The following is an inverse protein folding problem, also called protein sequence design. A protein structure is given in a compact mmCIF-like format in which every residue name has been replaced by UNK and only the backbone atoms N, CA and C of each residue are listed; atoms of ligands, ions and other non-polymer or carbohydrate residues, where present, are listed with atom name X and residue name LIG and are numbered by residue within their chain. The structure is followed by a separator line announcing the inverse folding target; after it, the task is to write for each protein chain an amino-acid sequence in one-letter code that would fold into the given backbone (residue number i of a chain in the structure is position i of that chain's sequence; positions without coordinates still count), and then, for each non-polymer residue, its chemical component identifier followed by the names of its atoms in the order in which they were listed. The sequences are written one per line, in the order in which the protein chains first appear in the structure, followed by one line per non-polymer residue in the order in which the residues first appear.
data_IF_148128304038
#
_entry.id   IF_148128304038
#
_cell.length_a   1.000
_cell.length_b   1.000
_cell.length_c   1.000
_cell.angle_alpha   90.00
_cell.angle_beta   90.00
_cell.angle_gamma   90.00
#
_symmetry.space_group_name_H-M   'P 1'
#
loop_
_entity.id
_entity.type
_entity.pdbx_description
1 polymer ?
#
# COMPACT_ATOMS: atom_id res chain seq x y z
N UNK A 1 19.82 0.45 4.44
CA UNK A 1 19.62 0.39 3.18
C UNK A 1 18.22 0.64 2.85
N UNK A 2 17.34 0.21 3.60
CA UNK A 2 15.85 0.92 2.59
C UNK A 2 15.65 2.28 3.11
N UNK A 3 15.93 2.51 4.18
CA UNK A 3 15.89 4.10 4.84
C UNK A 3 16.63 5.22 4.45
N UNK A 4 17.71 4.62 4.17
CA UNK A 4 18.86 5.15 2.60
C UNK A 4 18.21 5.58 1.40
N UNK A 5 17.42 4.47 1.18
CA UNK A 5 16.74 4.50 -0.64
C UNK A 5 15.82 5.32 -0.44
N UNK A 6 14.95 5.35 0.84
CA UNK A 6 14.02 6.52 0.81
C UNK A 6 14.44 7.51 1.05
N UNK A 7 15.68 8.10 1.12
CA UNK A 7 16.29 9.43 1.39
C UNK A 7 16.33 10.11 0.44
N UNK A 8 17.26 9.06 -0.49
CA UNK A 8 17.91 9.40 -2.33
C UNK A 8 16.55 9.37 -2.37
N UNK A 9 15.75 8.35 -2.53
CA UNK A 9 14.29 8.56 -3.48
C UNK A 9 14.41 9.81 -3.30
N UNK A 10 13.97 10.62 -2.04
CA UNK A 10 13.25 11.52 -2.17
C UNK A 10 14.21 12.55 -2.53
N UNK A 11 15.70 12.75 -2.06
CA UNK A 11 16.37 13.82 -3.02
C UNK A 11 16.19 13.82 -4.77
N UNK A 12 15.89 12.32 -5.07
CA UNK A 12 16.09 12.54 -6.84
C UNK A 12 14.66 12.63 -7.39
N UNK A 13 13.95 12.61 -6.52
CA UNK A 13 12.10 12.99 -6.95
C UNK A 13 12.15 14.59 -6.69
N UNK A 14 12.92 14.97 -5.78
CA UNK A 14 12.75 16.39 -5.36
C UNK A 14 11.29 16.57 -4.86
N UNK A 15 11.15 15.49 -3.35
CA UNK A 15 10.42 15.21 -2.69
C UNK A 15 10.52 15.79 -1.38
N UNK A 16 9.38 16.47 -0.73
CA UNK A 16 9.65 17.66 0.89
C UNK A 16 9.07 16.58 1.53
N UNK A 17 10.00 16.56 2.95
CA UNK A 17 8.82 16.43 4.26
C UNK A 17 7.54 17.16 3.84
N UNK A 18 7.29 18.22 3.81
CA UNK A 18 5.67 19.06 3.47
C UNK A 18 4.90 18.16 2.24
N UNK A 19 5.25 17.40 1.57
CA UNK A 19 4.67 17.13 0.37
C UNK A 19 4.21 15.41 1.17
N UNK A 20 5.27 14.90 1.65
CA UNK A 20 4.80 13.52 2.40
C UNK A 20 4.07 13.69 3.28
N UNK A 21 3.96 14.99 4.35
CA UNK A 21 3.22 14.54 5.60
C UNK A 21 1.75 14.35 5.38
N UNK A 22 1.37 15.14 4.21
CA UNK A 22 -0.22 15.05 4.16
C UNK A 22 -0.85 13.38 4.19
N UNK A 23 0.36 13.31 3.79
CA UNK A 23 -0.35 11.38 3.68
C UNK A 23 -0.03 10.17 4.42
N UNK A 24 0.71 10.69 5.13
CA UNK A 24 1.09 10.29 6.93
C UNK A 24 -0.12 10.37 7.47
N UNK A 25 -0.86 11.41 7.99
CA UNK A 25 -1.56 12.47 8.19
C UNK A 25 -2.87 11.26 7.66
N UNK A 26 -3.20 11.27 6.08
CA UNK A 26 -4.24 10.34 5.79
C UNK A 26 -4.23 8.86 5.92
N UNK A 27 -3.17 8.51 5.84
CA UNK A 27 -2.99 6.96 6.04
C UNK A 27 -3.83 6.41 7.54
N UNK A 28 -2.98 7.11 8.49
CA UNK A 28 -3.49 7.20 9.93
C UNK A 28 -5.09 7.54 10.12
N UNK A 29 -5.34 8.69 9.59
CA UNK A 29 -6.86 8.99 9.85
C UNK A 29 -7.36 7.94 8.95
N UNK A 30 -7.46 7.37 7.98
CA UNK A 30 -8.08 6.29 7.20
C UNK A 30 -8.76 4.92 7.76
N UNK A 31 -7.24 4.58 8.72
CA UNK A 31 -7.17 3.73 9.53
C UNK A 31 -7.71 3.45 10.45
N UNK A 32 -7.68 5.22 11.21
CA UNK A 32 -8.29 5.02 12.70
C UNK A 32 -9.90 5.10 12.07
N UNK A 33 -10.34 5.35 10.73
CA UNK A 33 -11.68 5.16 10.73
C UNK A 33 -12.06 3.73 10.49
N UNK A 34 -11.04 3.43 9.51
CA UNK A 34 -11.84 1.92 9.43
C UNK A 34 -11.91 1.13 10.66
N UNK A 35 -11.17 1.51 11.47
CA UNK A 35 -11.17 0.61 12.77
C UNK A 35 -12.35 1.50 13.81
N UNK A 36 -13.08 2.20 13.47
CA UNK A 36 -14.21 2.72 14.25
C UNK A 36 -15.61 2.13 13.46
N UNK A 37 -15.37 2.59 12.44
CA UNK A 37 -16.78 1.88 11.18
C UNK A 37 -16.58 0.32 11.16
N UNK A 38 -15.52 -0.46 11.88
CA UNK A 38 -15.70 -1.99 11.70
C UNK A 38 -15.28 -2.87 10.17
N UNK A 39 -15.03 -1.57 9.38
CA UNK A 39 -14.79 -1.58 8.20
C UNK A 39 -14.13 -2.76 7.31
N UNK A 40 -13.14 -3.07 7.95
CA UNK A 40 -12.05 -4.54 7.87
C UNK A 40 -12.66 -5.74 9.14
N UNK A 41 -13.73 -5.86 9.56
CA UNK A 41 -13.94 -6.57 10.92
C UNK A 41 -13.93 -8.37 10.74
N UNK A 42 -14.80 -8.27 8.95
CA UNK A 42 -14.93 -9.62 8.40
C UNK A 42 -14.23 -10.32 7.93
N UNK A 43 -12.45 -9.36 7.46
CA UNK A 43 -11.17 -9.92 7.17
C UNK A 43 -9.87 -10.06 8.10
N UNK A 44 -10.29 -9.36 9.71
CA UNK A 44 -9.36 -9.70 10.71
C UNK A 44 -9.74 -11.03 11.83
N UNK A 45 -8.47 -11.71 11.88
CA UNK A 45 -9.03 -12.35 12.59
C UNK A 45 -8.66 -12.61 13.99
N UNK A 46 -8.88 -11.82 15.51
CA UNK A 46 -8.36 -11.82 16.51
C UNK A 46 -7.44 -13.01 17.25
N UNK A 47 -6.04 -12.65 17.27
CA UNK A 47 -5.04 -13.64 18.04
C UNK A 47 -4.16 -13.30 19.04
N UNK A 48 -3.93 -14.39 19.94
CA UNK A 48 -3.70 -14.11 21.35
C UNK A 48 -3.76 -12.76 22.41
N UNK A 49 -5.29 -12.42 22.06
CA UNK A 49 -5.70 -11.05 22.38
C UNK A 49 -5.34 -9.97 21.79
N UNK A 50 -5.07 -9.77 20.74
CA UNK A 50 -4.81 -8.94 20.36
C UNK A 50 -6.22 -8.85 19.23
N UNK A 51 -7.01 -7.41 19.37
CA UNK A 51 -8.22 -6.79 18.89
C UNK A 51 -8.04 -5.51 17.87
N UNK A 52 -7.11 -5.21 17.47
CA UNK A 52 -6.90 -3.82 17.25
C UNK A 52 -5.52 -3.64 17.21
N UNK A 53 -5.12 -3.23 15.57
CA UNK A 53 -3.85 -2.67 15.20
C UNK A 53 -3.20 -1.73 16.02
N UNK A 54 -2.12 -2.03 16.60
CA UNK A 54 -1.23 -1.33 17.50
C UNK A 54 -0.33 -0.12 16.76
N UNK A 55 -0.28 -0.11 15.34
CA UNK A 55 0.47 0.72 14.84
C UNK A 55 -0.15 2.28 14.56
N UNK A 56 -1.98 2.10 14.51
CA UNK A 56 -2.75 3.02 14.29
C UNK A 56 -2.22 4.32 15.62
N UNK A 57 -2.32 5.88 15.27
CA UNK A 57 -2.11 7.09 15.55
C UNK A 57 -3.49 7.71 15.35
N UNK A 58 -4.58 7.72 15.68
CA UNK A 58 -5.60 8.75 15.73
C UNK A 58 -5.56 10.01 15.97
N UNK A 59 -4.60 10.42 16.83
CA UNK A 59 -4.35 11.92 17.16
C UNK A 59 -2.72 12.12 16.23
N UNK A 60 -2.32 11.64 15.36
CA UNK A 60 -1.79 12.08 14.69
C UNK A 60 -2.13 13.29 13.55
N UNK A 61 -0.68 14.50 13.53
CA UNK A 61 -1.56 15.92 13.03
C UNK A 61 0.08 16.57 13.26
N UNK A 62 0.26 17.69 12.14
CA UNK A 62 1.34 18.12 11.54
C UNK A 62 1.74 18.38 12.61
N UNK A 63 1.66 19.42 13.85
CA UNK A 63 2.46 20.00 15.04
C UNK A 63 3.34 18.62 15.90
N UNK A 64 2.46 17.44 15.37
CA UNK A 64 3.45 16.03 15.85
C UNK A 64 4.53 15.85 14.95
N UNK A 65 4.36 15.73 13.70
CA UNK A 65 5.42 15.56 12.86
C UNK A 65 6.23 16.50 12.13
N UNK A 66 5.80 17.94 12.60
CA UNK A 66 7.15 19.08 12.85
C UNK A 66 8.45 18.26 13.83
N UNK A 67 7.73 18.00 14.79
CA UNK A 67 8.91 18.03 15.51
C UNK A 67 9.59 16.49 15.78
N UNK A 68 8.94 16.11 14.32
CA UNK A 68 9.92 14.61 14.27
C UNK A 68 11.25 14.58 13.72
N UNK A 69 12.43 14.22 14.73
CA UNK A 69 14.26 14.29 13.69
C UNK A 69 14.19 13.19 12.78
N UNK A 70 15.07 13.59 11.78
CA UNK A 70 15.17 12.17 10.70
C UNK A 70 15.76 11.11 11.71
N UNK A 71 15.64 10.05 11.01
CA UNK A 71 16.45 8.66 11.46
C UNK A 71 17.61 8.70 11.14
N UNK A 72 17.40 9.05 10.50
CA UNK A 72 19.26 9.05 9.53
C UNK A 72 20.12 10.15 10.21
N UNK A 73 21.64 9.93 10.45
CA UNK A 73 22.63 11.29 10.22
C UNK A 73 22.69 11.73 9.21
N UNK A 74 22.27 13.14 9.58
CA UNK A 74 22.60 13.76 8.50
C UNK A 74 21.15 13.38 7.54
N UNK A 75 20.29 13.32 7.24
CA UNK A 75 19.29 13.14 7.20
C UNK A 75 18.63 14.70 6.64
N UNK A 76 17.31 14.58 6.17
CA UNK A 76 16.84 15.17 5.47
C UNK A 76 14.81 14.90 5.03
N UNK A 77 15.17 13.84 5.35
CA UNK A 77 13.57 13.47 4.83
C UNK A 77 12.94 12.48 5.77
N UNK A 78 13.64 11.11 6.16
CA UNK A 78 13.38 10.18 6.83
C UNK A 78 12.95 10.21 7.92
N UNK A 79 12.03 10.00 8.84
CA UNK A 79 11.53 10.15 9.85
C UNK A 79 10.73 8.83 10.29
N UNK A 80 10.30 8.97 11.62
CA UNK A 80 9.50 7.94 12.34
C UNK A 80 8.36 7.86 11.74
N UNK A 81 7.52 8.38 11.51
CA UNK A 81 6.10 8.68 10.75
C UNK A 81 6.13 8.58 9.45
N UNK A 82 7.22 8.69 8.33
CA UNK A 82 6.79 8.89 7.13
C UNK A 82 7.38 7.23 6.25
N UNK A 83 8.29 6.63 7.60
CA UNK A 83 8.61 5.31 7.31
C UNK A 83 7.56 4.30 8.00
N UNK A 84 7.14 3.46 7.50
CA UNK A 84 6.46 2.14 8.37
C UNK A 84 6.97 1.37 9.44
N UNK A 85 6.46 1.43 10.38
CA UNK A 85 6.68 0.12 11.38
C UNK A 85 6.92 -1.44 10.83
N UNK A 86 7.81 -1.83 11.27
CA UNK A 86 8.04 -3.22 11.58
C UNK A 86 7.88 -3.82 12.25
N UNK A 87 6.66 -5.10 12.14
CA UNK A 87 5.32 -5.44 13.38
C UNK A 87 5.36 -6.78 12.51
N UNK A 88 4.60 -7.80 13.57
CA UNK A 88 4.90 -9.00 12.98
C UNK A 88 3.47 -8.95 12.36
N UNK A 89 2.76 -9.92 11.22
CA UNK A 89 1.63 -10.26 10.97
C UNK A 89 1.60 -11.40 10.11
N UNK A 90 0.41 -12.07 10.45
CA UNK A 90 -0.23 -13.30 9.19
C UNK A 90 -1.43 -12.78 8.10
N UNK A 91 -1.16 -13.28 6.88
CA UNK A 91 -2.82 -13.03 6.36
C UNK A 91 -2.69 -14.38 5.08
N UNK A 92 -3.70 -15.01 4.92
CA UNK A 92 -3.83 -15.27 4.13
C UNK A 92 -5.17 -15.49 3.37
N UNK A 93 -4.95 -15.83 1.58
CA UNK A 93 -5.54 -15.61 0.13
C UNK A 93 -5.68 -17.36 0.34
N UNK A 94 -6.85 -17.44 -0.25
CA UNK A 94 -7.37 -18.57 -0.85
C UNK A 94 -7.08 -18.42 -2.52
N UNK A 95 -6.32 -19.24 -2.98
CA UNK A 95 -6.40 -19.49 -4.64
C UNK A 95 -7.25 -20.54 -4.96
N UNK A 96 -7.72 -20.50 -6.26
CA UNK A 96 -8.03 -21.33 -6.93
C UNK A 96 -8.08 -21.78 -8.66
N UNK A 97 -8.28 -22.54 -9.16
CA UNK A 97 -8.78 -22.39 -10.57
C UNK A 97 -10.23 -22.14 -10.37
N UNK A 98 -10.31 -21.78 -12.09
CA UNK A 98 -11.99 -21.11 -12.33
C UNK A 98 -12.52 -22.65 -12.38
N UNK A 99 -12.11 -23.59 -12.46
CA UNK A 99 -12.47 -24.73 -13.24
C UNK A 99 -12.60 -25.75 -11.67
N UNK A 100 -11.84 -25.31 -10.54
CA UNK A 100 -12.00 -26.12 -9.43
C UNK A 100 -13.22 -25.19 -8.60
N UNK A 101 -12.91 -23.80 -8.48
CA UNK A 101 -14.20 -23.07 -8.01
C UNK A 101 -15.09 -22.99 -8.65
N UNK A 102 -15.92 -23.64 -9.77
CA UNK A 102 -16.94 -24.14 -10.54
C UNK A 102 -17.50 -24.90 -10.19
N UNK A 103 -16.27 -25.82 -10.09
CA UNK A 103 -16.56 -27.73 -9.46
C UNK A 103 -17.18 -28.01 -7.76
N UNK A 104 -16.37 -26.67 -7.08
CA UNK A 104 -17.21 -26.47 -5.43
C UNK A 104 -17.94 -25.79 -5.34
N UNK A 105 -18.50 -24.81 -5.88
CA UNK A 105 -19.50 -23.80 -5.81
C UNK A 105 -19.05 -22.04 -5.32
N UNK A 106 -17.73 -22.65 -5.27
CA UNK A 106 -17.34 -21.41 -4.54
C UNK A 106 -17.30 -20.03 -4.18
N UNK A 107 -17.94 -19.28 -3.42
CA UNK A 107 -17.99 -17.66 -3.38
C UNK A 107 -16.73 -16.96 -3.92
N UNK A 108 -15.86 -16.86 -5.11
CA UNK A 108 -15.12 -15.97 -6.39
C UNK A 108 -15.29 -14.38 -5.74
N UNK A 109 -14.33 -13.90 -4.62
CA UNK A 109 -14.93 -12.37 -4.77
C UNK A 109 -13.86 -11.52 -5.76
N UNK A 110 -13.29 -12.39 -6.78
CA UNK A 110 -12.18 -11.62 -7.90
C UNK A 110 -11.41 -12.65 -8.43
N UNK A 111 -11.12 -11.85 -9.31
CA UNK A 111 -10.55 -13.02 -10.68
C UNK A 111 -8.69 -12.06 -10.25
N UNK A 112 -7.68 -12.83 -10.71
CA UNK A 112 -6.06 -12.12 -11.02
C UNK A 112 -6.44 -12.56 -12.42
N UNK A 113 -5.62 -10.93 -12.61
CA UNK A 113 -5.73 -10.84 -14.04
C UNK A 113 -4.83 -10.71 -14.93
N UNK A 114 -3.74 -10.16 -14.32
CA UNK A 114 -2.20 -9.42 -14.75
C UNK A 114 -1.21 -9.82 -13.66
N UNK A 115 -0.06 -9.89 -13.77
CA UNK A 115 1.32 -9.53 -12.62
C UNK A 115 2.15 -8.52 -13.28
N UNK A 116 2.74 -8.62 -12.84
CA UNK A 116 4.38 -7.71 -13.41
C UNK A 116 5.25 -7.91 -12.04
N UNK A 117 6.49 -8.01 -12.91
CA UNK A 117 7.50 -7.45 -11.98
C UNK A 117 8.35 -6.65 -13.11
N UNK A 118 9.33 -5.53 -11.99
CA UNK A 118 9.65 -4.71 -12.78
C UNK A 118 10.84 -4.30 -11.68
N UNK A 119 12.29 -4.57 -12.34
CA UNK A 119 13.33 -3.75 -12.12
C UNK A 119 13.90 -2.21 -12.35
N UNK A 120 14.60 -1.67 -11.37
CA UNK A 120 14.75 -0.41 -10.94
C UNK A 120 16.49 0.11 -10.77
N UNK A 121 16.70 0.88 -10.14
CA UNK A 121 17.87 1.66 -9.24
C UNK A 121 17.89 0.85 -8.48
N UNK A 122 18.74 -0.32 -7.84
CA UNK A 122 18.67 -0.75 -6.48
C UNK A 122 18.08 0.45 -5.17
N UNK A 123 19.49 1.38 -5.51
CA UNK A 123 19.59 2.82 -4.72
C UNK A 123 18.17 3.92 -4.28
N UNK A 124 17.18 3.49 -5.17
CA UNK A 124 16.25 4.32 -5.35
C UNK A 124 14.85 3.28 -5.35
N UNK A 125 15.08 2.45 -4.33
CA UNK A 125 13.68 0.86 -4.54
C UNK A 125 12.42 1.38 -4.13
N UNK A 126 12.56 2.55 -3.57
CA UNK A 126 10.75 2.67 -3.29
C UNK A 126 9.74 3.21 -4.99
N UNK A 127 10.92 3.34 -5.53
CA UNK A 127 10.47 4.14 -7.13
C UNK A 127 9.49 3.07 -7.47
N UNK A 128 10.18 1.02 -7.43
CA UNK A 128 10.37 0.15 -8.06
C UNK A 128 8.20 -0.38 -7.92
N UNK A 129 7.75 0.41 -7.23
CA UNK A 129 6.37 0.13 -6.88
C UNK A 129 5.76 0.50 -7.98
N UNK A 130 6.17 2.00 -8.79
CA UNK A 130 5.26 2.97 -9.36
C UNK A 130 5.77 2.45 -10.89
N UNK A 131 6.76 1.26 -11.02
CA UNK A 131 7.80 0.49 -12.40
C UNK A 131 7.29 -0.35 -12.75
N UNK A 132 6.77 -1.03 -11.24
CA UNK A 132 6.15 -2.68 -11.84
C UNK A 132 4.23 -2.45 -11.97
N UNK A 133 4.01 -0.90 -11.34
CA UNK A 133 2.47 -1.15 -11.43
C UNK A 133 2.21 -0.37 -13.53
N UNK A 134 3.30 0.54 -13.78
CA UNK A 134 3.23 0.90 -15.35
C UNK A 134 3.24 -0.40 -16.01
N UNK A 135 4.45 -0.91 -15.73
CA UNK A 135 4.50 -2.47 -16.42
C UNK A 135 3.33 -3.30 -16.29
N UNK A 136 2.50 -3.22 -14.81
CA UNK A 136 1.59 -3.51 -14.91
C UNK A 136 0.46 -3.27 -15.74
N UNK A 137 0.00 -2.35 -15.86
CA UNK A 137 -0.81 -1.23 -16.86
C UNK A 137 -0.55 -1.48 -18.28
N UNK A 138 0.51 -1.83 -18.92
CA UNK A 138 0.45 -1.78 -20.03
C UNK A 138 0.84 -3.26 -20.48
N UNK A 139 0.93 -4.09 -19.80
CA UNK A 139 1.03 -5.67 -19.74
C UNK A 139 -0.53 -6.14 -20.09
N UNK A 140 -1.32 -5.60 -19.24
CA UNK A 140 -2.96 -5.69 -19.08
C UNK A 140 -3.50 -4.77 -20.54
N UNK A 141 -3.02 -3.94 -21.16
CA UNK A 141 -3.56 -2.82 -21.77
C UNK A 141 -4.26 -1.99 -21.13
N UNK A 142 -4.22 -1.76 -19.92
CA UNK A 142 -5.07 -0.54 -19.62
C UNK A 142 -4.31 0.83 -19.04
N UNK A 143 -5.28 1.80 -19.28
CA UNK A 143 -5.08 3.40 -19.06
C UNK A 143 -5.29 3.05 -17.26
N UNK A 144 -4.49 3.99 -16.37
CA UNK A 144 -4.33 3.96 -15.07
C UNK A 144 -6.27 4.40 -14.86
N UNK A 145 -6.89 5.64 -15.58
CA UNK A 145 -8.11 6.12 -15.36
C UNK A 145 -9.50 4.85 -15.70
N UNK A 146 -8.81 3.44 -16.13
CA UNK A 146 -9.56 2.36 -16.50
C UNK A 146 -9.68 1.43 -14.66
N UNK A 147 -8.85 1.61 -13.37
CA UNK A 147 -8.34 1.16 -12.34
C UNK A 147 -9.35 1.62 -11.48
N UNK A 148 -9.95 1.56 -10.87
CA UNK A 148 -11.06 2.04 -9.39
C UNK A 148 -10.30 2.33 -8.35
N UNK A 149 -9.43 1.13 -7.85
CA UNK A 149 -8.59 0.91 -6.50
C UNK A 149 -7.37 1.09 -6.89
N UNK A 150 -6.63 1.66 -5.67
CA UNK A 150 -5.15 1.24 -5.95
C UNK A 150 -4.69 0.98 -4.11
N UNK A 151 -3.96 0.22 -4.32
CA UNK A 151 -3.30 -0.22 -2.84
C UNK A 151 -2.07 -0.70 -3.31
N UNK A 152 -1.07 0.40 -2.59
CA UNK A 152 0.37 0.48 -2.58
C UNK A 152 1.17 -0.08 -0.72
N UNK A 153 1.99 -0.73 -1.12
CA UNK A 153 2.62 -0.88 0.32
C UNK A 153 3.51 0.24 0.66
N UNK A 154 2.54 1.39 1.63
CA UNK A 154 3.16 2.51 1.62
C UNK A 154 4.77 2.43 3.33
N UNK A 155 5.66 1.48 2.14
CA UNK A 155 7.17 1.46 3.17
C UNK A 155 7.39 2.47 3.52
N UNK A 156 7.04 3.75 2.36
CA UNK A 156 7.51 5.02 3.22
C UNK A 156 6.62 6.61 2.05
N UNK A 157 6.27 7.17 2.83
CA UNK A 157 5.30 8.26 2.31
C UNK A 157 6.26 8.62 0.86
N UNK A 158 7.19 8.81 0.96
CA UNK A 158 7.63 8.93 -0.84
C UNK A 158 7.41 8.19 -1.82
N UNK A 159 6.37 6.66 -1.71
CA UNK A 159 5.71 6.36 -2.90
C UNK A 159 4.36 6.50 -3.13
N UNK A 160 3.84 7.37 -1.97
CA UNK A 160 2.58 7.88 -2.04
C UNK A 160 2.44 9.45 -2.98
N UNK A 161 3.56 10.54 -2.72
CA UNK A 161 3.84 11.74 -3.61
C UNK A 161 3.85 11.04 -4.63
N UNK A 162 4.85 9.81 -4.90
CA UNK A 162 5.31 9.53 -6.53
C UNK A 162 3.91 8.73 -6.88
N UNK A 163 3.20 8.14 -6.45
CA UNK A 163 1.70 7.43 -6.71
C UNK A 163 1.05 8.86 -7.24
N UNK A 164 0.61 9.47 -6.32
CA UNK A 164 -0.34 11.13 -6.80
C UNK A 164 0.40 12.02 -8.10
N UNK A 165 1.90 11.99 -7.89
CA UNK A 165 2.30 12.81 -9.39
C UNK A 165 2.55 11.37 -10.55
N UNK A 166 2.10 10.01 -10.67
CA UNK A 166 2.47 9.31 -11.45
C UNK A 166 0.82 8.79 -12.29
N UNK A 167 -0.02 9.26 -10.78
CA UNK A 167 -1.57 8.85 -11.28
C UNK A 167 -2.34 9.96 -10.80
N UNK A 168 -2.19 10.71 -11.02
CA UNK A 168 -3.32 12.19 -10.78
C UNK A 168 -5.03 11.67 -10.93
N UNK A 169 -5.63 11.85 -10.01
CA UNK A 169 -7.21 12.21 -9.43
C UNK A 169 -7.59 10.58 -8.69
N UNK A 170 -6.79 9.59 -8.31
CA UNK A 170 -6.88 8.69 -8.29
C UNK A 170 -7.12 8.70 -6.08
N UNK A 171 -6.72 9.60 -6.13
CA UNK A 171 -6.53 9.89 -4.36
C UNK A 171 -7.78 9.25 -3.21
N UNK A 172 -8.83 9.30 -4.07
CA UNK A 172 -9.89 8.51 -3.11
C UNK A 172 -10.15 7.02 -3.30
N UNK A 173 -9.38 6.31 -4.30
CA UNK A 173 -9.49 4.99 -4.47
C UNK A 173 -8.23 4.53 -4.26
N UNK A 174 -7.30 5.56 -3.21
CA UNK A 174 -5.87 4.47 -3.23
C UNK A 174 -5.88 4.39 -1.79
N UNK A 175 -5.51 3.19 -1.56
CA UNK A 175 -4.89 2.70 -0.16
C UNK A 175 -6.81 3.62 1.01
N UNK A 176 -7.69 3.00 0.38
CA UNK A 176 -8.64 3.08 0.65
C UNK A 176 -9.22 3.25 2.49
N UNK A 177 -8.31 2.39 3.16
CA UNK A 177 -8.60 2.39 5.00
C UNK A 177 -7.16 2.67 5.11
N UNK A 178 -6.69 3.66 4.47
CA UNK A 178 -5.13 3.12 5.08
C UNK A 178 -4.14 2.40 4.56
N UNK A 179 -2.74 2.60 4.56
CA UNK A 179 -1.39 1.76 4.44
C UNK A 179 -0.99 1.54 5.07
N UNK A 180 0.66 0.81 5.00
CA UNK A 180 1.77 0.54 5.58
C UNK A 180 2.30 1.76 6.76
N UNK A 181 2.35 2.81 6.56
CA UNK A 181 2.14 4.18 7.32
C UNK A 181 1.37 3.89 8.77
N UNK A 182 0.46 3.31 8.34
CA UNK A 182 -0.46 3.24 9.91
C UNK A 182 -0.89 1.91 10.29
N UNK A 183 -0.44 0.75 9.66
CA UNK A 183 -0.89 -0.78 10.15
C UNK A 183 0.36 -1.20 10.16
N UNK A 184 1.81 -0.76 9.76
CA UNK A 184 3.12 -1.61 9.49
C UNK A 184 2.92 -2.49 8.57
N UNK A 185 4.42 -2.63 8.55
CA UNK A 185 5.03 -3.53 7.05
C UNK A 185 5.22 -5.04 7.85
N UNK A 186 4.57 -6.06 8.07
CA UNK A 186 5.10 -6.78 8.32
C UNK A 186 5.85 -8.18 7.08
N UNK A 187 6.71 -7.92 6.44
CA UNK A 187 6.98 -8.02 5.29
C UNK A 187 6.91 -9.24 4.03
N UNK A 188 6.80 -10.40 4.62
CA UNK A 188 6.03 -11.59 3.75
C UNK A 188 4.52 -11.36 3.97
N UNK A 189 3.93 -10.72 4.60
CA UNK A 189 2.48 -11.10 5.05
C UNK A 189 2.13 -9.86 4.16
N UNK A 190 2.64 -8.29 3.68
CA UNK A 190 1.98 -7.52 3.27
C UNK A 190 1.16 -7.67 2.23
N UNK A 191 1.89 -8.54 1.20
CA UNK A 191 1.10 -8.83 -0.28
C UNK A 191 0.14 -9.11 -0.03
N UNK A 192 -0.36 -10.39 0.64
CA UNK A 192 -1.84 -11.16 1.09
C UNK A 192 -2.62 -9.60 1.40
N UNK A 193 -1.70 -8.97 2.81
CA UNK A 193 -2.90 -8.24 3.42
C UNK A 193 -3.18 -6.96 2.46
N UNK A 194 -2.65 -6.16 1.41
CA UNK A 194 -3.11 -4.75 0.15
C UNK A 194 -3.74 -5.77 -0.46
N UNK A 195 -3.75 -7.21 -0.48
CA UNK A 195 -4.64 -8.00 -1.72
C UNK A 195 -6.25 -7.68 -0.99
N UNK A 196 -6.09 -8.37 0.52
CA UNK A 196 -7.40 -8.17 0.77
C UNK A 196 -8.07 -6.80 1.55
N UNK A 197 -6.90 -5.76 1.45
CA UNK A 197 -7.54 -4.54 1.23
C UNK A 197 -7.99 -3.52 0.27
N UNK A 198 -7.47 -4.17 -1.28
CA UNK A 198 -7.75 -4.05 -2.06
C UNK A 198 -9.46 -5.01 -2.89
N UNK A 199 -9.24 -6.04 -2.36
CA UNK A 199 -10.60 -6.51 -2.44
C UNK A 199 -12.21 -5.92 -1.43
N UNK A 200 -11.53 -5.37 -0.37
CA UNK A 200 -12.58 -4.66 0.24
C UNK A 200 -12.54 -3.37 -0.05
N UNK A 201 -11.54 -2.25 -0.55
CA UNK A 201 -11.84 -1.56 -1.08
C UNK A 201 -12.63 -1.24 -2.87
N UNK A 202 -12.66 -2.42 -3.45
CA UNK A 202 -13.65 -2.66 -4.69
C UNK A 202 -14.93 -2.86 -3.97
N UNK A 203 -15.33 -3.92 -2.91
CA UNK A 203 -16.59 -3.57 -2.68
C UNK A 203 -17.11 -2.57 -2.21
N UNK A 204 -16.62 -1.54 -1.15
CA UNK A 204 -16.79 -0.81 -0.70
C UNK A 204 -17.51 0.61 -1.71
N UNK A 205 -16.23 0.52 -2.67
CA UNK A 205 -16.70 1.28 -4.25
C UNK A 205 -17.44 0.70 -4.97
N UNK A 206 -17.79 0.04 -5.00
CA UNK A 206 -18.95 -0.64 -6.21
C UNK A 206 -17.72 -0.71 -7.15
N UNK A 207 -16.22 -0.93 -7.37
CA UNK A 207 -14.99 -0.59 -8.53
C UNK A 207 -14.99 -2.01 -8.84
N UNK A 208 -14.48 -2.42 -10.65
CA UNK A 208 -14.40 -3.22 -11.12
C UNK A 208 -13.10 -3.78 -10.69
N UNK A 209 -12.10 -3.07 -11.31
CA UNK A 209 -10.59 -2.89 -11.36
C UNK A 209 -9.56 -2.62 -10.27
N UNK A 210 -8.82 -3.56 -10.09
CA UNK A 210 -8.28 -2.91 -8.51
C UNK A 210 -6.54 -3.39 -8.91
N UNK A 211 -5.67 -2.51 -8.55
CA UNK A 211 -4.44 -2.70 -8.82
C UNK A 211 -3.48 -2.62 -7.40
N UNK A 212 -2.52 -3.53 -7.47
CA UNK A 212 -1.81 -3.68 -5.92
C UNK A 212 -0.34 -3.68 -6.21
N UNK A 213 0.69 -2.72 -5.53
CA UNK A 213 2.22 -3.17 -5.95
C UNK A 213 2.61 -2.58 -4.72
N UNK A 214 4.12 -3.32 -4.34
CA UNK A 214 4.91 -3.38 -3.04
C UNK A 214 6.33 -3.36 -4.27
N UNK A 215 7.25 -2.32 -3.48
CA UNK A 215 8.33 -2.35 -3.75
C UNK A 215 9.25 -3.31 -2.80
N UNK A 216 10.35 -3.73 -3.34
CA UNK A 216 11.55 -4.32 -1.93
C UNK A 216 13.08 -3.62 -2.83
N UNK A 217 13.54 -3.97 -1.24
CA UNK A 217 14.86 -3.30 -1.44
C UNK A 217 15.83 -4.27 -2.69
N UNK A 218 16.93 -3.65 -3.55
CA UNK A 218 17.56 -3.89 -4.50
C UNK A 218 16.67 -3.35 -5.67
N UNK A 219 15.60 -2.46 -5.61
CA UNK A 219 15.25 -2.12 -7.08
C UNK A 219 13.89 -2.86 -7.75
N UNK A 220 13.56 -3.69 -6.86
CA UNK A 220 12.40 -4.67 -7.34
C UNK A 220 10.88 -4.56 -7.09
N UNK A 221 10.30 -4.32 -8.04
CA UNK A 221 8.72 -3.99 -7.73
C UNK A 221 7.71 -5.08 -8.12
N UNK A 222 6.82 -5.35 -7.49
CA UNK A 222 5.94 -6.03 -8.29
C UNK A 222 4.53 -5.64 -8.46
N UNK A 223 3.73 -6.19 -9.24
CA UNK A 223 2.09 -5.39 -9.25
C UNK A 223 1.25 -6.69 -9.33
N UNK A 224 0.44 -6.58 -8.93
CA UNK A 224 -0.86 -7.49 -9.23
C UNK A 224 -2.47 -6.30 -9.83
N UNK A 225 -2.74 -6.73 -11.22
CA UNK A 225 -4.42 -7.17 -10.87
C UNK A 225 -5.49 -7.56 -11.24
N UNK A 226 -6.43 -7.19 -10.22
CA UNK A 226 -7.66 -7.86 -10.14
C UNK A 226 -8.91 -7.20 -10.61
N UNK A 227 -9.80 -8.39 -10.99
CA UNK A 227 -11.11 -7.75 -11.52
C UNK A 227 -12.04 -8.35 -10.57
N UNK A 228 -12.99 -7.37 -9.70
CA UNK A 228 -14.00 -8.14 -8.53
C UNK A 228 -15.35 -8.57 -9.50
N UNK A 229 -15.38 -9.94 -8.94
CA UNK A 229 -16.94 -10.61 -10.00
C UNK A 229 -18.28 -10.25 -9.35
#
# INVERSE_FOLDING_TARGET
VMLEGAELTAEREHISRAESDPWVLRSHKLAAQAAADGALSDIIVPCFGAVRDEGIRPKMSQRLLDRLPCVLEGGRFTNAANACLTNDGAAFVLLASESYAKAHNLAVQAKVRHSAAAGGDPLVSPKSAILALNALLQRAGLSHTQIDCFELNEAFAVIDVMFSRAFPGHENGYNVFGGALAYGHPYGASGAIILLHLLKSLQKRGGRFGAASVAAAGGVGTALLIERC
#
